data_IF_117085716830
#
_entry.id   IF_117085716830
#
_cell.length_a   1.000
_cell.length_b   1.000
_cell.length_c   1.000
_cell.angle_alpha   90.00
_cell.angle_beta   90.00
_cell.angle_gamma   90.00
#
_symmetry.space_group_name_H-M   'P 1'
#
loop_
_entity.id
_entity.type
_entity.pdbx_description
1 polymer ?
#
# COMPACT_ATOMS: atom_id res chain seq x y z
N UNK A 1 5.47 25.96 11.23
CA UNK A 1 6.69 25.36 9.78
C UNK A 1 5.80 24.41 8.73
N UNK A 2 5.53 25.16 7.82
CA UNK A 2 5.00 24.23 6.60
C UNK A 2 5.74 22.78 6.24
N UNK A 3 5.14 22.38 6.01
CA UNK A 3 5.96 20.68 5.51
C UNK A 3 6.30 20.97 4.24
N UNK A 4 7.85 21.14 3.75
CA UNK A 4 8.30 21.19 2.76
C UNK A 4 7.63 20.32 1.95
N UNK A 5 6.81 20.90 0.63
CA UNK A 5 6.36 19.77 -0.55
C UNK A 5 7.34 19.58 -0.68
N UNK A 6 7.50 18.25 -1.51
CA UNK A 6 8.31 17.33 -1.46
C UNK A 6 7.86 17.30 -3.22
N UNK A 7 8.11 18.65 -4.05
CA UNK A 7 8.60 19.08 -4.96
C UNK A 7 9.56 17.96 -5.50
N UNK A 8 8.90 16.50 -6.08
CA UNK A 8 10.25 15.29 -6.65
C UNK A 8 10.53 16.68 -7.70
N UNK A 9 11.78 17.13 -7.75
CA UNK A 9 12.20 17.66 -8.89
C UNK A 9 11.96 16.51 -9.59
N UNK A 10 12.07 16.93 -11.09
CA UNK A 10 12.37 15.90 -12.24
C UNK A 10 13.89 16.35 -12.29
N UNK A 11 14.81 15.31 -11.25
CA UNK A 11 15.84 14.91 -11.42
C UNK A 11 16.11 14.06 -12.98
N UNK A 12 16.49 14.70 -13.60
CA UNK A 12 16.58 14.39 -15.51
C UNK A 12 17.16 12.71 -15.34
N UNK A 13 17.00 11.80 -15.11
CA UNK A 13 17.36 10.34 -15.37
C UNK A 13 16.53 9.39 -16.04
N UNK A 14 17.12 9.16 -17.15
CA UNK A 14 16.66 8.68 -17.85
C UNK A 14 15.21 8.25 -18.88
N UNK A 15 14.74 9.54 -19.35
CA UNK A 15 13.57 9.69 -20.40
C UNK A 15 13.01 9.90 -21.43
N UNK A 16 14.72 10.41 -21.96
CA UNK A 16 14.70 11.26 -23.21
C UNK A 16 15.89 10.81 -24.15
N UNK A 17 15.77 9.41 -24.05
CA UNK A 17 16.71 7.76 -24.97
C UNK A 17 16.13 6.57 -25.10
N UNK A 18 16.81 5.99 -25.74
CA UNK A 18 16.49 4.71 -26.62
C UNK A 18 16.90 3.83 -25.57
N UNK A 19 16.52 3.07 -24.99
CA UNK A 19 16.86 1.63 -24.23
C UNK A 19 17.97 1.39 -24.29
N UNK A 20 18.77 1.23 -25.37
CA UNK A 20 20.23 1.03 -25.60
C UNK A 20 21.25 2.42 -24.91
N UNK A 21 20.79 3.73 -24.94
CA UNK A 21 21.32 5.06 -24.56
C UNK A 21 21.32 4.77 -22.84
N UNK A 22 20.35 4.43 -22.86
CA UNK A 22 20.24 4.58 -21.10
C UNK A 22 20.67 3.79 -20.35
N UNK A 23 21.19 2.62 -20.70
CA UNK A 23 21.81 1.37 -19.95
C UNK A 23 23.34 1.61 -19.97
N UNK A 24 23.54 2.52 -21.16
CA UNK A 24 24.91 2.86 -21.62
C UNK A 24 25.00 4.07 -20.06
N UNK A 25 24.42 4.97 -20.06
CA UNK A 25 24.24 6.14 -19.26
C UNK A 25 24.15 5.67 -17.80
N UNK A 26 23.72 4.54 -17.71
CA UNK A 26 23.51 3.74 -16.50
C UNK A 26 24.93 2.87 -15.90
N UNK A 27 25.75 2.56 -16.96
CA UNK A 27 27.15 2.08 -16.89
C UNK A 27 27.95 3.31 -16.34
N UNK A 28 28.08 4.50 -17.57
CA UNK A 28 28.79 5.61 -17.34
C UNK A 28 27.93 6.21 -16.28
N UNK A 29 27.58 6.11 -15.15
CA UNK A 29 27.01 7.43 -14.76
C UNK A 29 27.85 8.41 -14.17
N UNK A 30 28.98 8.30 -13.98
CA UNK A 30 29.83 9.24 -13.35
C UNK A 30 30.00 10.40 -14.40
N UNK A 31 30.04 10.24 -15.55
CA UNK A 31 29.93 11.08 -16.61
C UNK A 31 28.58 12.09 -17.02
N UNK A 32 27.67 10.81 -17.20
CA UNK A 32 26.41 10.94 -17.40
C UNK A 32 24.88 12.09 -16.35
N UNK A 33 25.52 12.02 -15.12
CA UNK A 33 25.08 12.10 -13.80
C UNK A 33 25.34 13.78 -13.78
N UNK A 34 24.31 14.32 -14.25
CA UNK A 34 24.68 15.97 -13.78
C UNK A 34 22.87 16.56 -13.61
N UNK A 35 22.98 17.57 -12.90
CA UNK A 35 21.80 18.39 -12.46
C UNK A 35 21.79 19.33 -13.64
N UNK A 36 20.49 19.54 -13.77
CA UNK A 36 19.91 20.50 -14.97
C UNK A 36 20.57 21.82 -14.30
N UNK A 37 20.64 22.72 -14.51
CA UNK A 37 20.46 24.30 -14.16
C UNK A 37 18.94 24.75 -13.63
N UNK A 38 18.36 24.38 -14.45
CA UNK A 38 16.98 24.24 -13.74
C UNK A 38 16.56 23.76 -12.64
N UNK A 39 17.24 22.90 -12.51
CA UNK A 39 16.38 21.98 -11.29
C UNK A 39 16.60 22.58 -9.80
N UNK A 40 15.28 23.17 -9.35
CA UNK A 40 15.68 23.75 -8.06
C UNK A 40 15.62 22.79 -6.87
N UNK A 41 16.98 21.90 -6.91
CA UNK A 41 17.68 21.40 -5.74
C UNK A 41 18.39 21.95 -4.73
N UNK A 42 18.30 21.65 -3.26
CA UNK A 42 19.10 22.50 -2.49
C UNK A 42 20.70 21.43 -2.52
N UNK A 43 21.21 22.09 -1.87
CA UNK A 43 23.23 21.57 -1.75
C UNK A 43 22.62 20.17 -1.21
N UNK A 44 21.83 20.08 0.02
CA UNK A 44 21.98 18.59 0.69
C UNK A 44 21.83 17.57 -0.16
N UNK A 45 20.43 17.90 -0.76
CA UNK A 45 19.45 17.18 -1.75
C UNK A 45 20.41 16.45 -2.95
N UNK A 46 21.12 17.65 -3.84
CA UNK A 46 22.26 17.01 -4.49
C UNK A 46 23.67 15.53 -3.87
N UNK A 47 23.70 16.22 -2.76
CA UNK A 47 24.33 15.07 -1.70
C UNK A 47 24.14 13.98 -1.65
N UNK A 48 22.70 13.86 -1.02
CA UNK A 48 22.49 12.89 -0.65
C UNK A 48 22.35 11.71 -2.26
N UNK A 49 21.79 12.33 -3.45
CA UNK A 49 21.78 12.17 -4.77
C UNK A 49 23.15 11.45 -5.04
N UNK A 50 23.75 12.35 -4.84
CA UNK A 50 25.41 11.75 -5.29
C UNK A 50 25.94 10.16 -4.62
N UNK A 51 25.76 10.34 -3.25
CA UNK A 51 26.15 9.62 -2.17
C UNK A 51 25.36 8.29 -2.01
N UNK A 52 23.99 8.36 -2.48
CA UNK A 52 23.20 7.29 -3.13
C UNK A 52 23.89 6.43 -4.91
N UNK A 53 23.87 7.44 -5.97
CA UNK A 53 24.54 7.06 -6.87
C UNK A 53 25.97 7.23 -7.04
N UNK A 54 26.22 5.97 -6.00
CA UNK A 54 28.02 5.81 -6.63
C UNK A 54 28.69 4.25 -6.16
N UNK A 55 29.57 4.21 -6.18
CA UNK A 55 30.02 2.69 -5.83
C UNK A 55 29.50 2.16 -5.15
N UNK A 56 29.39 1.19 -4.69
CA UNK A 56 28.98 0.17 -3.75
C UNK A 56 29.30 -0.04 -2.04
N UNK A 57 30.65 0.02 -2.76
CA UNK A 57 31.50 0.29 -1.26
C UNK A 57 31.71 1.84 -0.66
N UNK A 58 30.87 2.69 -1.17
CA UNK A 58 31.05 3.95 -0.68
C UNK A 58 29.49 4.63 -0.67
N UNK A 59 28.83 3.05 -0.77
CA UNK A 59 27.19 4.24 -1.13
C UNK A 59 26.54 4.31 0.36
N UNK A 60 26.05 5.30 0.54
CA UNK A 60 25.31 5.34 1.89
C UNK A 60 24.69 4.69 2.43
N UNK A 61 24.45 3.83 3.21
CA UNK A 61 23.46 2.81 3.60
C UNK A 61 24.04 1.81 3.55
N UNK A 62 25.54 1.23 3.14
CA UNK A 62 26.28 0.08 3.12
C UNK A 62 26.70 -0.10 4.53
N UNK A 63 26.48 0.62 5.29
CA UNK A 63 27.01 0.32 6.56
C UNK A 63 25.46 0.08 7.61
N UNK A 64 24.41 0.05 6.83
CA UNK A 64 22.54 0.15 7.60
C UNK A 64 22.36 1.82 8.09
N UNK A 65 20.90 1.91 7.54
CA UNK A 65 20.03 2.86 7.55
C UNK A 65 20.16 3.74 8.04
N UNK A 66 20.90 3.65 9.66
CA UNK A 66 21.46 4.48 10.34
C UNK A 66 22.29 5.68 9.38
N UNK A 67 23.02 5.65 8.41
CA UNK A 67 23.45 6.45 7.51
C UNK A 67 22.78 7.43 6.92
N UNK A 68 21.60 6.94 6.79
CA UNK A 68 21.04 7.38 5.35
C UNK A 68 20.01 8.14 6.48
N UNK A 69 19.11 7.93 7.69
CA UNK A 69 18.53 8.78 8.80
C UNK A 69 19.27 9.80 8.88
N UNK A 70 20.64 9.93 9.12
CA UNK A 70 21.16 10.81 9.92
C UNK A 70 22.12 11.84 8.72
N UNK A 71 21.21 11.57 7.20
CA UNK A 71 21.78 12.74 6.21
C UNK A 71 21.38 14.24 6.31
N UNK A 72 21.99 15.12 6.56
CA UNK A 72 21.44 16.36 6.97
C UNK A 72 20.31 16.83 5.76
N UNK A 73 20.02 16.31 4.91
CA UNK A 73 18.56 16.40 3.94
C UNK A 73 17.60 16.00 4.70
N UNK A 74 17.81 14.98 5.68
CA UNK A 74 16.92 13.99 6.31
C UNK A 74 16.47 15.10 7.72
N UNK A 75 17.18 16.33 8.01
CA UNK A 75 17.34 17.25 9.56
C UNK A 75 15.86 17.41 9.29
N UNK A 76 15.51 17.05 10.88
CA UNK A 76 13.78 17.20 11.61
C UNK A 76 13.34 16.06 11.00
N UNK A 77 13.33 15.05 10.62
CA UNK A 77 12.74 14.11 10.06
C UNK A 77 12.79 13.29 11.34
N UNK A 78 11.32 12.78 12.49
CA UNK A 78 11.32 12.02 13.40
C UNK A 78 10.67 10.66 12.82
N UNK A 79 11.93 9.68 12.84
CA UNK A 79 11.82 8.49 12.26
C UNK A 79 10.94 7.60 13.09
N UNK A 80 11.06 7.87 14.37
CA UNK A 80 10.01 6.32 15.03
C UNK A 80 8.55 7.18 14.97
N UNK A 81 8.28 8.08 14.70
CA UNK A 81 6.82 8.65 14.66
C UNK A 81 6.56 8.79 13.20
N UNK A 82 7.52 8.26 12.16
CA UNK A 82 6.65 8.33 10.61
C UNK A 82 5.37 7.83 10.01
N UNK A 83 4.63 6.52 10.67
CA UNK A 83 3.76 6.50 10.40
C UNK A 83 2.52 7.51 11.00
N UNK A 84 2.70 8.25 12.02
CA UNK A 84 1.99 9.01 13.18
C UNK A 84 1.95 10.36 12.48
N UNK A 85 3.00 11.08 11.86
CA UNK A 85 3.28 12.21 11.13
C UNK A 85 1.83 11.75 9.48
N UNK A 86 1.53 13.40 9.58
CA UNK A 86 0.84 13.82 8.53
C UNK A 86 1.22 13.79 7.27
N UNK A 87 0.88 12.64 6.21
CA UNK A 87 1.30 12.51 4.76
C UNK A 87 1.22 14.11 3.98
N UNK A 88 2.37 14.17 3.18
CA UNK A 88 2.59 15.07 2.48
C UNK A 88 1.56 15.20 1.19
N UNK A 89 1.03 14.21 1.01
CA UNK A 89 -0.20 13.78 -0.15
C UNK A 89 -1.44 13.12 0.53
N UNK A 90 -2.46 13.04 0.63
CA UNK A 90 -3.54 12.36 0.48
C UNK A 90 -4.10 12.13 -0.38
N UNK A 91 -4.19 10.81 -1.25
CA UNK A 91 -5.12 10.71 -2.20
C UNK A 91 -6.17 10.95 -2.07
N UNK A 92 -7.39 11.46 -3.01
CA UNK A 92 -8.84 11.32 -2.60
C UNK A 92 -9.01 9.74 -3.74
N UNK A 93 -10.41 9.47 -2.32
CA UNK A 93 -10.96 7.97 -2.58
C UNK A 93 -12.46 8.67 -2.54
N UNK A 94 -13.20 7.90 -3.45
CA UNK A 94 -15.00 8.42 -3.68
C UNK A 94 -15.44 7.30 -3.19
N UNK A 95 -14.75 5.68 -2.94
CA UNK A 95 -15.24 4.43 -2.42
C UNK A 95 -14.26 3.50 -2.70
N UNK A 96 -15.08 2.11 -2.47
CA UNK A 96 -14.03 0.94 -1.84
C UNK A 96 -13.56 0.38 -2.72
N UNK A 97 -14.31 0.86 -4.13
CA UNK A 97 -13.96 0.11 -5.49
C UNK A 97 -13.44 1.32 -6.10
N UNK A 98 -13.17 2.67 -5.76
CA UNK A 98 -12.48 3.58 -6.69
C UNK A 98 -10.60 3.27 -7.18
N UNK A 99 -10.89 3.60 -8.51
CA UNK A 99 -9.44 3.18 -8.89
C UNK A 99 -9.11 4.39 -9.87
N UNK A 100 -9.42 5.44 -9.51
CA UNK A 100 -8.61 6.13 -10.05
C UNK A 100 -7.34 6.83 -9.63
N UNK A 101 -6.86 6.40 -9.05
CA UNK A 101 -5.42 6.63 -8.74
C UNK A 101 -4.60 5.80 -9.21
N UNK A 102 -5.29 5.36 -9.98
CA UNK A 102 -4.50 4.06 -10.79
C UNK A 102 -4.62 4.03 -12.26
N UNK A 103 -3.40 3.82 -13.29
CA UNK A 103 -3.56 3.54 -14.37
C UNK A 103 -4.94 2.66 -15.07
N UNK A 104 -5.27 2.94 -15.79
CA UNK A 104 -5.85 2.26 -16.47
C UNK A 104 -5.10 1.62 -18.08
N UNK A 105 -5.65 -0.09 -17.96
CA UNK A 105 -4.96 -0.24 -19.09
C UNK A 105 -5.94 -0.99 -20.03
N UNK A 106 -5.58 -1.12 -21.23
CA UNK A 106 -6.45 -1.71 -22.25
C UNK A 106 -6.31 -2.75 -21.72
N UNK A 107 -7.81 -3.37 -22.09
CA UNK A 107 -8.54 -5.16 -21.97
C UNK A 107 -7.04 -5.64 -22.96
N UNK A 108 -6.27 -6.61 -22.65
CA UNK A 108 -5.42 -7.61 -23.93
C UNK A 108 -6.18 -8.85 -24.24
N UNK A 109 -6.65 -8.81 -25.27
CA UNK A 109 -7.61 -9.81 -25.56
C UNK A 109 -7.01 -11.10 -24.95
N UNK A 110 -7.56 -12.15 -24.47
CA UNK A 110 -7.03 -13.08 -23.57
C UNK A 110 -6.50 -14.14 -25.12
N UNK A 111 -5.07 -14.24 -24.27
CA UNK A 111 -4.24 -15.51 -25.02
C UNK A 111 -5.42 -16.93 -25.59
N UNK A 112 -5.32 -17.11 -26.46
CA UNK A 112 -6.38 -18.19 -27.17
C UNK A 112 -6.23 -18.88 -26.33
N UNK A 113 -7.21 -19.00 -25.55
CA UNK A 113 -7.69 -20.77 -24.94
C UNK A 113 -6.96 -21.85 -25.11
N UNK A 114 -5.57 -21.85 -24.35
CA UNK A 114 -5.34 -23.43 -24.00
C UNK A 114 -6.22 -23.34 -22.94
N UNK A 115 -7.62 -23.94 -22.70
CA UNK A 115 -8.14 -24.31 -21.95
C UNK A 115 -8.30 -25.72 -22.21
N UNK A 116 -7.11 -26.29 -21.25
CA UNK A 116 -7.37 -27.64 -20.69
C UNK A 116 -8.44 -27.47 -19.92
N UNK A 117 -9.47 -28.22 -20.71
CA UNK A 117 -11.05 -28.68 -19.62
C UNK A 117 -10.69 -29.33 -18.36
N UNK A 118 -12.22 -28.45 -17.77
CA UNK A 118 -12.32 -29.12 -16.45
C UNK A 118 -12.85 -30.39 -16.45
N UNK A 119 -12.13 -31.58 -16.54
CA UNK A 119 -12.46 -32.84 -16.70
C UNK A 119 -12.02 -33.72 -15.74
N UNK A 120 -12.90 -34.61 -15.09
CA UNK A 120 -12.37 -35.39 -13.87
C UNK A 120 -11.97 -36.55 -14.64
N UNK A 121 -10.84 -36.93 -14.27
CA UNK A 121 -9.89 -37.78 -14.12
C UNK A 121 -8.60 -38.09 -13.71
N UNK A 122 -8.10 -38.53 -13.06
CA UNK A 122 -6.60 -38.16 -12.34
C UNK A 122 -5.76 -37.79 -13.25
N UNK A 123 -5.09 -36.60 -13.21
CA UNK A 123 -3.91 -35.83 -13.91
C UNK A 123 -3.00 -36.29 -12.89
N UNK A 124 -1.80 -36.96 -13.53
CA UNK A 124 -0.47 -37.24 -12.75
C UNK A 124 -0.28 -35.27 -12.66
N UNK A 125 0.07 -34.71 -11.72
CA UNK A 125 0.93 -33.28 -12.02
C UNK A 125 1.99 -33.70 -12.92
N UNK A 126 1.55 -32.18 -13.73
CA UNK A 126 2.76 -32.24 -14.63
C UNK A 126 3.31 -31.16 -14.55
N UNK A 127 4.48 -31.26 -15.57
CA UNK A 127 5.99 -30.30 -14.48
C UNK A 127 5.10 -28.80 -14.38
N UNK A 128 4.02 -28.42 -15.43
CA UNK A 128 3.85 -27.23 -15.12
C UNK A 128 3.08 -26.99 -13.97
N UNK A 129 2.33 -27.82 -13.21
CA UNK A 129 1.75 -27.83 -11.89
C UNK A 129 2.45 -27.78 -10.88
N UNK A 130 3.96 -28.36 -11.01
CA UNK A 130 4.77 -28.16 -9.50
C UNK A 130 5.04 -26.93 -9.65
N UNK A 131 5.26 -26.07 -10.52
CA UNK A 131 5.85 -24.49 -10.33
C UNK A 131 4.65 -23.78 -9.88
N UNK A 132 4.01 -24.34 -9.36
CA UNK A 132 2.74 -23.66 -8.32
C UNK A 132 2.56 -24.28 -6.89
N UNK A 133 3.43 -25.52 -6.56
CA UNK A 133 3.06 -25.78 -5.59
C UNK A 133 3.75 -25.07 -4.89
N UNK A 134 2.82 -24.72 -3.23
CA UNK A 134 3.47 -23.73 -2.35
C UNK A 134 3.03 -22.68 -2.45
N UNK A 135 2.59 -21.75 -3.61
CA UNK A 135 1.99 -20.96 -3.81
C UNK A 135 0.98 -20.15 -2.91
N UNK A 136 -0.03 -21.14 -2.17
CA UNK A 136 -1.25 -21.05 -1.79
C UNK A 136 -1.05 -20.75 -0.19
N UNK A 137 -0.33 -18.91 -0.29
CA UNK A 137 -0.60 -17.97 1.29
C UNK A 137 -1.91 -18.41 1.94
N UNK A 138 -2.30 -18.83 3.08
CA UNK A 138 -3.75 -18.44 4.04
C UNK A 138 -3.11 -17.67 5.61
N UNK A 139 -3.85 -16.13 5.27
CA UNK A 139 -3.48 -15.61 6.40
C UNK A 139 -4.25 -16.22 7.60
N UNK A 140 -3.71 -16.64 8.33
CA UNK A 140 -4.94 -17.24 9.69
C UNK A 140 -5.15 -16.48 10.69
N UNK A 141 -4.22 -15.49 10.81
CA UNK A 141 -5.05 -13.84 11.80
C UNK A 141 -6.06 -13.46 11.61
N UNK A 142 -6.04 -12.83 9.67
CA UNK A 142 -6.96 -12.21 9.66
C UNK A 142 -8.18 -13.03 9.40
N UNK A 143 -7.71 -14.47 9.18
CA UNK A 143 -9.47 -15.24 9.29
C UNK A 143 -9.92 -15.33 10.83
N UNK A 144 -9.19 -15.41 12.38
CA UNK A 144 -9.53 -15.29 13.02
C UNK A 144 -10.46 -14.02 13.53
N UNK A 145 -9.73 -13.25 12.88
CA UNK A 145 -10.73 -11.64 13.29
C UNK A 145 -11.96 -11.48 12.65
N UNK A 146 -11.82 -11.66 11.38
CA UNK A 146 -13.16 -11.48 10.94
C UNK A 146 -14.43 -12.86 11.55
N UNK A 147 -13.80 -13.56 11.72
CA UNK A 147 -14.68 -14.79 12.97
C UNK A 147 -15.34 -13.95 13.86
N UNK A 148 -14.26 -13.57 14.58
CA UNK A 148 -14.57 -12.60 16.09
C UNK A 148 -15.47 -11.37 15.81
N UNK A 149 -15.04 -10.89 14.54
CA UNK A 149 -16.23 -9.56 14.08
C UNK A 149 -17.47 -10.18 13.99
N UNK A 150 -17.62 -11.37 13.20
CA UNK A 150 -19.37 -11.39 13.20
C UNK A 150 -19.58 -12.15 14.13
N UNK A 151 -18.80 -12.78 14.84
CA UNK A 151 -19.97 -13.04 16.23
C UNK A 151 -20.05 -12.26 16.98
N UNK A 152 -19.41 -11.22 17.53
CA UNK A 152 -19.41 -9.92 18.49
C UNK A 152 -20.83 -8.50 17.63
N UNK A 153 -21.11 -8.82 16.41
CA UNK A 153 -21.99 -8.06 15.98
C UNK A 153 -23.54 -8.73 16.04
N UNK A 154 -23.14 -9.85 15.75
CA UNK A 154 -24.30 -11.01 16.70
C UNK A 154 -24.74 -10.99 17.83
N UNK A 155 -23.85 -10.91 18.61
CA UNK A 155 -24.33 -10.82 20.61
C UNK A 155 -24.48 -9.39 20.37
N UNK A 156 -24.17 -8.12 19.70
CA UNK A 156 -24.53 -7.06 20.33
C UNK A 156 -26.00 -5.91 19.55
N UNK A 157 -26.22 -7.16 18.55
CA UNK A 157 -27.78 -6.75 17.82
C UNK A 157 -28.76 -7.53 18.34
N UNK A 158 -28.27 -8.76 19.13
CA UNK A 158 -29.16 -9.29 19.70
C UNK A 158 -29.65 -9.34 21.08
N UNK A 159 -28.35 -8.62 21.76
CA UNK A 159 -28.51 -7.19 22.84
C UNK A 159 -29.27 -6.55 22.94
N UNK A 160 -29.29 -6.10 21.70
CA UNK A 160 -29.96 -4.59 21.61
C UNK A 160 -31.92 -5.12 21.34
N UNK A 161 -32.15 -5.87 20.45
CA UNK A 161 -33.81 -6.67 20.13
C UNK A 161 -34.07 -6.87 21.54
N UNK A 162 -33.13 -7.87 22.24
CA UNK A 162 -33.62 -7.85 23.91
C UNK A 162 -34.35 -6.90 25.04
N UNK A 163 -33.24 -5.87 24.36
CA UNK A 163 -33.44 -4.68 25.55
C UNK A 163 -34.77 -3.54 25.08
N UNK A 164 -34.88 -3.56 23.68
CA UNK A 164 -36.14 -3.09 22.94
C UNK A 164 -37.59 -3.62 23.00
N UNK A 165 -37.13 -5.07 23.56
CA UNK A 165 -38.40 -6.20 23.68
C UNK A 165 -38.73 -6.02 24.83
N UNK A 166 -37.93 -6.00 25.92
CA UNK A 166 -38.16 -5.83 27.40
C UNK A 166 -38.74 -4.16 27.68
N UNK A 167 -37.83 -3.13 27.21
CA UNK A 167 -38.81 -1.77 27.45
C UNK A 167 -40.50 -2.11 26.47
N UNK A 168 -40.71 -2.22 25.55
CA UNK A 168 -42.06 -2.60 25.05
C UNK A 168 -42.87 -3.09 26.01
N UNK A 169 -42.69 -4.17 26.45
CA UNK A 169 -43.16 -4.81 27.36
C UNK A 169 -43.74 -4.09 28.50
N UNK A 170 -42.51 -3.45 28.91
CA UNK A 170 -42.55 -2.38 30.65
C UNK A 170 -43.53 -1.79 30.05
N UNK A 171 -43.89 -0.89 28.73
CA UNK A 171 -45.02 0.31 28.02
C UNK A 171 -45.99 -0.59 28.29
N UNK A 172 -46.04 -1.62 27.41
CA UNK A 172 -47.71 -2.18 27.81
C UNK A 172 -47.92 -2.43 29.03
N UNK A 173 -47.00 -3.15 29.73
CA UNK A 173 -47.77 -3.38 31.65
C UNK A 173 -48.29 -1.88 32.50
N UNK A 174 -48.27 -0.68 31.82
CA UNK A 174 -48.27 0.45 31.97
C UNK A 174 -49.86 0.97 31.60
N UNK A 175 -50.21 0.51 30.74
CA UNK A 175 -51.45 1.09 30.22
C UNK A 175 -52.90 -0.06 30.75
N UNK A 176 -53.14 -0.37 31.53
CA UNK A 176 -54.34 -0.58 31.94
C UNK A 176 -55.12 0.24 33.17
N UNK A 177 -56.36 0.79 32.54
CA UNK A 177 -57.24 1.24 33.60
C UNK A 177 -58.36 1.40 33.16
N UNK A 178 -59.60 1.76 33.84
CA UNK A 178 -59.93 0.91 35.12
C UNK A 178 -61.26 0.17 35.08
N UNK A 179 -61.34 0.07 36.05
CA UNK A 179 -62.90 0.12 37.15
C UNK A 179 -63.03 -0.29 38.76
N UNK A 180 -63.55 0.96 39.09
CA UNK A 180 -63.57 0.87 40.55
C UNK A 180 -65.09 0.15 40.73
N UNK A 181 -65.61 -0.05 41.89
CA UNK A 181 -66.81 0.19 42.66
C UNK A 181 -66.82 1.69 43.36
#
# INVERSE_FOLDING_TARGET
MLPRRVSVPKILFFLVGTKFTNCFQIVHWRNHLRFPEDTQLTLEAKDLIYRLLCDVDNRLGTRGAQEIKAHPWFHGVEWEKLYEMEAAFKPQVNGELDTQNFMKFDEVDPPTAARSGSGSSRKMLTTKDLSFVGYTYKNFDAVKEGLRQSFGDSMQEYASKRAAEETSLQMLASSGDPMLP
#
